data_IF_228215321247
#
_entry.id   IF_228215321247
#
_cell.length_a   1.000
_cell.length_b   1.000
_cell.length_c   1.000
_cell.angle_alpha   90.00
_cell.angle_beta   90.00
_cell.angle_gamma   90.00
#
_symmetry.space_group_name_H-M   'P 1'
#
loop_
_entity.id
_entity.type
_entity.pdbx_description
1 polymer ?
#
# COMPACT_ATOMS: atom_id res chain seq x y z
N UNK A 1 9.38 28.41 -4.75
CA UNK A 1 9.93 29.20 -3.52
C UNK A 1 9.60 28.92 -2.63
N UNK A 2 10.88 28.76 -1.72
CA UNK A 2 11.13 28.53 -0.50
C UNK A 2 10.16 29.49 0.27
N UNK A 3 9.22 29.42 1.09
CA UNK A 3 8.37 30.18 1.79
C UNK A 3 9.32 29.92 3.61
N UNK A 4 9.55 31.27 3.52
CA UNK A 4 10.71 31.22 4.78
C UNK A 4 10.09 31.60 6.27
N UNK A 5 8.49 31.62 5.94
CA UNK A 5 7.80 31.48 7.34
C UNK A 5 7.51 30.70 8.01
N UNK A 6 7.01 29.71 6.73
CA UNK A 6 6.40 28.02 7.09
C UNK A 6 7.88 27.25 6.57
N UNK A 7 8.69 27.50 6.21
CA UNK A 7 10.11 26.69 5.96
C UNK A 7 9.75 25.73 5.11
N UNK A 8 9.04 25.76 4.23
CA UNK A 8 8.54 24.73 2.93
C UNK A 8 8.83 25.38 1.79
N UNK A 9 9.60 24.02 0.82
CA UNK A 9 9.54 24.35 -0.59
C UNK A 9 7.76 24.41 -0.85
N UNK A 10 7.24 25.95 -1.49
CA UNK A 10 6.09 26.25 -1.78
C UNK A 10 6.00 25.79 -3.26
N UNK A 11 5.09 24.81 -3.61
CA UNK A 11 4.89 24.14 -4.95
C UNK A 11 3.79 24.88 -5.24
N UNK A 12 3.50 26.22 -5.88
CA UNK A 12 2.62 26.70 -7.11
C UNK A 12 2.07 25.83 -7.69
N UNK A 13 1.83 24.46 -8.01
CA UNK A 13 1.81 23.56 -9.01
C UNK A 13 0.14 23.34 -9.02
N UNK A 14 -0.03 23.58 -10.57
CA UNK A 14 -1.57 23.09 -10.81
C UNK A 14 -1.75 21.68 -10.51
N UNK A 15 -2.96 20.80 -10.52
CA UNK A 15 -3.41 19.60 -10.18
C UNK A 15 -2.81 18.58 -11.50
N UNK A 16 -2.25 19.53 -12.63
CA UNK A 16 -1.53 18.95 -13.87
C UNK A 16 -0.18 18.40 -13.13
N UNK A 17 0.38 20.04 -12.95
CA UNK A 17 1.72 19.51 -12.35
C UNK A 17 1.93 18.03 -11.28
N UNK A 18 1.51 18.65 -10.35
CA UNK A 18 1.47 17.40 -8.95
C UNK A 18 1.08 15.94 -9.56
N UNK A 19 0.52 16.02 -10.64
CA UNK A 19 -0.44 14.56 -11.15
C UNK A 19 1.03 13.94 -12.29
N UNK A 20 1.72 14.96 -12.59
CA UNK A 20 3.07 14.74 -13.62
C UNK A 20 4.08 14.43 -12.63
N UNK A 21 4.39 15.09 -11.40
CA UNK A 21 5.62 15.24 -10.61
C UNK A 21 4.95 13.29 -9.67
N UNK A 22 4.03 13.09 -9.25
CA UNK A 22 3.58 11.59 -8.81
C UNK A 22 3.88 10.60 -9.90
N UNK A 23 3.40 10.88 -11.23
CA UNK A 23 3.64 9.68 -12.06
C UNK A 23 4.86 9.47 -12.54
N UNK A 24 6.20 10.69 -12.47
CA UNK A 24 7.32 10.53 -12.62
C UNK A 24 7.94 10.06 -11.45
N UNK A 25 7.79 10.35 -10.14
CA UNK A 25 8.57 9.93 -9.22
C UNK A 25 7.75 8.11 -8.99
N UNK A 26 7.01 7.45 -9.36
CA UNK A 26 6.82 6.11 -9.88
C UNK A 26 7.69 5.38 -10.95
N UNK A 27 7.56 6.25 -12.20
CA UNK A 27 8.68 5.52 -12.73
C UNK A 27 10.32 5.29 -12.84
N UNK A 28 10.98 6.69 -12.14
CA UNK A 28 11.57 7.01 -11.67
C UNK A 28 12.70 6.20 -10.55
N UNK A 29 11.38 6.25 -9.64
CA UNK A 29 11.84 5.79 -8.08
C UNK A 29 12.56 4.47 -8.18
N UNK A 30 13.83 4.66 -8.27
CA UNK A 30 14.33 2.95 -7.43
C UNK A 30 13.69 2.64 -6.15
N UNK A 31 13.94 1.33 -5.94
CA UNK A 31 13.46 0.42 -5.31
C UNK A 31 14.28 0.70 -3.76
N UNK A 32 15.11 1.56 -3.63
CA UNK A 32 15.80 2.06 -2.53
C UNK A 32 15.88 3.15 -1.84
N UNK A 33 15.09 3.37 -0.74
CA UNK A 33 14.68 4.91 0.07
C UNK A 33 15.72 6.20 -0.55
N UNK A 34 15.13 6.93 -0.82
CA UNK A 34 16.07 8.02 -1.08
C UNK A 34 16.91 8.60 0.39
N UNK A 35 18.29 8.79 0.37
CA UNK A 35 18.76 9.15 1.22
C UNK A 35 18.64 10.51 2.39
N UNK A 36 17.66 11.32 1.64
CA UNK A 36 17.30 12.34 2.20
C UNK A 36 16.12 12.30 2.85
N UNK A 37 14.59 11.54 2.46
CA UNK A 37 13.44 11.72 2.62
C UNK A 37 13.69 10.21 3.10
N UNK A 38 14.34 9.18 3.05
CA UNK A 38 14.67 8.11 3.80
C UNK A 38 13.04 7.18 2.97
N UNK A 39 12.44 7.53 2.16
CA UNK A 39 11.57 7.44 1.56
C UNK A 39 11.93 6.90 -0.28
N UNK A 40 11.02 5.90 -0.44
CA UNK A 40 10.84 5.40 -1.41
C UNK A 40 10.31 6.48 -2.99
N UNK A 41 10.54 6.17 -4.05
CA UNK A 41 9.10 7.60 -4.85
C UNK A 41 7.77 6.73 -4.84
N UNK A 42 8.09 5.54 -4.62
CA UNK A 42 6.32 4.88 -4.62
C UNK A 42 5.85 5.65 -3.51
N UNK A 43 6.46 5.56 -2.50
CA UNK A 43 5.63 6.06 -1.32
C UNK A 43 5.75 7.87 -1.17
N UNK A 44 6.64 8.41 -1.79
CA UNK A 44 6.05 10.13 -2.32
C UNK A 44 4.84 9.93 -2.70
N UNK A 45 5.05 9.42 -4.35
CA UNK A 45 3.96 9.32 -5.01
C UNK A 45 2.55 8.73 -3.83
N UNK A 46 2.26 8.25 -3.07
CA UNK A 46 1.36 7.15 -2.89
C UNK A 46 1.25 9.12 -1.57
N UNK A 47 1.66 9.48 -1.00
CA UNK A 47 1.69 10.30 0.01
C UNK A 47 0.69 11.56 -0.97
N UNK A 48 1.80 12.22 -1.80
CA UNK A 48 1.51 13.21 -2.45
C UNK A 48 0.34 12.84 -3.32
N UNK A 49 -0.07 11.51 -3.55
CA UNK A 49 -1.80 11.46 -4.08
C UNK A 49 -2.69 11.70 -3.01
N UNK A 50 -2.83 11.29 -1.99
CA UNK A 50 -3.45 11.32 -0.41
C UNK A 50 -2.90 12.63 0.09
N UNK A 51 -2.52 13.72 -0.36
CA UNK A 51 -2.72 14.99 0.08
C UNK A 51 -3.76 15.89 -0.20
N UNK A 52 -3.79 16.70 0.27
CA UNK A 52 -4.59 17.72 -0.11
C UNK A 52 -4.62 18.38 -1.72
N UNK A 53 -3.45 18.44 -2.06
CA UNK A 53 -3.03 18.92 -3.11
C UNK A 53 -3.30 18.57 -4.14
N UNK A 54 -3.72 17.37 -4.71
CA UNK A 54 -4.83 16.43 -5.12
C UNK A 54 -5.86 16.48 -5.32
N UNK A 55 -7.00 17.24 -3.98
CA UNK A 55 -8.13 17.43 -4.04
C UNK A 55 -8.25 18.81 -3.77
N UNK A 56 -7.23 19.81 -4.70
CA UNK A 56 -7.23 21.36 -3.94
C UNK A 56 -7.54 22.04 -5.79
N UNK A 57 -8.34 21.37 -6.35
CA UNK A 57 -9.26 21.82 -7.60
C UNK A 57 -10.57 22.71 -7.92
N UNK A 58 -10.53 22.84 -8.42
CA UNK A 58 -12.19 23.71 -8.91
C UNK A 58 -13.00 22.53 -9.89
N UNK A 59 -12.33 22.51 -10.90
CA UNK A 59 -12.60 21.30 -11.62
C UNK A 59 -11.87 21.20 -12.60
N UNK A 60 -12.11 19.73 -13.07
CA UNK A 60 -10.84 19.05 -13.35
C UNK A 60 -11.23 18.65 -14.81
N UNK A 61 -9.63 18.95 -15.48
CA UNK A 61 -9.82 18.72 -17.02
C UNK A 61 -9.51 17.61 -17.50
N UNK A 62 -9.97 17.45 -18.85
CA UNK A 62 -9.80 16.26 -19.75
C UNK A 62 -7.93 15.48 -19.41
N UNK A 63 -6.96 16.43 -19.31
CA UNK A 63 -6.29 15.80 -19.27
C UNK A 63 -5.50 15.34 -18.12
N UNK A 64 -5.75 15.93 -17.29
CA UNK A 64 -5.50 15.75 -15.74
C UNK A 64 -6.36 14.32 -15.25
N UNK A 65 -7.87 14.17 -15.92
CA UNK A 65 -8.51 12.25 -15.82
C UNK A 65 -7.48 11.58 -16.62
N UNK A 66 -6.90 12.42 -17.55
CA UNK A 66 -5.88 11.32 -19.00
C UNK A 66 -4.56 10.89 -17.92
N UNK A 67 -4.55 11.71 -17.13
CA UNK A 67 -3.02 11.44 -16.06
C UNK A 67 -3.33 10.32 -14.42
N UNK A 68 -4.51 10.46 -14.22
CA UNK A 68 -5.06 9.80 -12.95
C UNK A 68 -5.26 8.74 -13.69
N UNK A 69 -5.64 8.10 -14.99
CA UNK A 69 -6.17 6.78 -15.37
C UNK A 69 -4.42 6.43 -15.50
N UNK A 70 -3.91 6.81 -16.30
CA UNK A 70 -1.94 6.21 -16.05
C UNK A 70 -2.01 6.16 -14.39
N UNK A 71 -1.78 6.66 -13.54
CA UNK A 71 -1.18 6.59 -12.30
C UNK A 71 -1.88 5.36 -12.01
N UNK A 72 -3.62 4.99 -12.17
CA UNK A 72 -3.99 4.06 -11.90
C UNK A 72 -3.69 2.84 -12.39
N UNK A 73 -3.11 2.57 -13.82
CA UNK A 73 -2.02 1.16 -14.67
C UNK A 73 -1.40 1.19 -13.80
N UNK A 74 -0.19 1.73 -12.67
CA UNK A 74 0.53 1.71 -12.02
C UNK A 74 0.20 0.45 -10.83
N UNK A 75 -1.19 -0.16 -10.73
CA UNK A 75 -1.27 -0.66 -9.99
C UNK A 75 -1.90 -2.14 -10.69
N UNK A 76 -1.43 -3.17 -10.15
CA UNK A 76 -1.03 -4.49 -10.38
C UNK A 76 -2.23 -5.17 -10.22
N UNK A 77 -2.42 -5.75 -11.42
CA UNK A 77 -3.71 -6.25 -11.91
C UNK A 77 -3.91 -7.87 -11.61
N UNK A 78 -4.67 -8.84 -10.52
CA UNK A 78 -4.85 -10.34 -10.24
C UNK A 78 -5.25 -10.75 -10.85
N UNK A 79 -5.36 -11.61 -11.80
CA UNK A 79 -6.30 -12.75 -12.07
C UNK A 79 -6.06 -14.44 -11.65
N UNK A 80 -7.33 -15.14 -11.33
CA UNK A 80 -7.23 -16.44 -11.49
C UNK A 80 -6.65 -16.72 -13.03
N UNK A 81 -5.53 -18.19 -13.11
CA UNK A 81 -5.24 -18.57 -14.27
C UNK A 81 -6.31 -19.31 -14.87
N UNK A 82 -6.77 -20.25 -13.71
CA UNK A 82 -7.91 -21.57 -14.04
C UNK A 82 -9.01 -20.93 -13.36
N UNK A 83 -9.98 -21.83 -13.84
CA UNK A 83 -11.23 -22.25 -12.81
C UNK A 83 -11.43 -22.41 -11.66
N UNK A 84 -10.40 -23.42 -11.77
CA UNK A 84 -10.54 -24.05 -9.99
C UNK A 84 -9.31 -23.31 -9.68
N UNK A 85 -8.88 -22.48 -9.32
CA UNK A 85 -8.32 -21.16 -8.71
C UNK A 85 -7.27 -21.79 -7.66
N UNK A 86 -6.84 -22.34 -8.72
CA UNK A 86 -5.62 -23.01 -7.80
C UNK A 86 -4.36 -22.26 -8.46
N UNK A 87 -4.14 -21.55 -9.01
CA UNK A 87 -2.85 -20.57 -9.57
C UNK A 87 -3.45 -18.64 -10.31
N UNK A 88 -2.37 -18.18 -9.56
CA UNK A 88 -2.69 -16.58 -9.71
C UNK A 88 -1.57 -16.22 -10.46
N UNK A 89 -2.16 -15.20 -11.64
CA UNK A 89 -1.40 -14.52 -12.38
C UNK A 89 -1.27 -12.84 -12.03
N UNK A 90 -0.15 -12.19 -12.04
CA UNK A 90 -0.20 -10.79 -11.79
C UNK A 90 0.66 -10.22 -12.67
N UNK A 91 -0.46 -9.14 -13.47
CA UNK A 91 -0.20 -8.37 -14.49
C UNK A 91 0.26 -7.27 -14.17
N UNK A 92 1.61 -6.66 -14.60
CA UNK A 92 2.24 -5.72 -13.87
C UNK A 92 2.21 -5.02 -14.97
N UNK A 93 2.05 -3.52 -14.76
CA UNK A 93 2.83 -2.35 -16.42
C UNK A 93 4.31 -2.53 -16.86
N UNK A 94 3.78 -2.85 -17.69
CA UNK A 94 5.28 -2.99 -18.83
C UNK A 94 5.86 -1.71 -18.73
N UNK A 95 7.29 -1.53 -18.45
CA UNK A 95 8.36 -0.50 -18.65
C UNK A 95 8.24 0.08 -17.37
N UNK A 96 8.07 -0.75 -16.34
CA UNK A 96 7.91 0.34 -14.94
C UNK A 96 8.18 -0.78 -14.07
N UNK A 97 9.31 -0.78 -12.78
CA UNK A 97 9.89 -1.35 -12.33
C UNK A 97 8.28 -2.38 -11.31
N UNK A 98 8.64 -3.42 -10.83
CA UNK A 98 7.76 -4.10 -10.29
C UNK A 98 7.48 -3.84 -8.85
N UNK A 99 8.53 -3.18 -8.52
CA UNK A 99 8.89 -2.39 -6.71
C UNK A 99 7.66 -1.39 -6.79
N UNK A 100 7.85 -0.22 -8.04
CA UNK A 100 7.06 1.01 -8.08
C UNK A 100 6.02 0.84 -8.01
N UNK A 101 5.10 -0.10 -8.44
CA UNK A 101 3.44 -0.75 -8.69
C UNK A 101 2.84 -0.98 -6.88
N UNK A 102 2.35 -0.21 -6.58
CA UNK A 102 1.63 -0.32 -5.73
C UNK A 102 0.01 -0.46 -5.34
N UNK A 103 -0.85 -1.45 -4.57
CA UNK A 103 -2.32 -1.67 -4.75
C UNK A 103 -3.23 -0.77 -4.72
N UNK A 104 -2.73 0.75 -4.26
CA UNK A 104 -3.22 1.99 -3.38
C UNK A 104 -3.47 2.94 -4.49
N UNK A 105 -2.99 2.57 -5.62
CA UNK A 105 -3.07 3.85 -7.12
C UNK A 105 -4.52 3.61 -7.26
N UNK A 106 -4.76 2.75 -7.54
CA UNK A 106 -6.57 2.47 -7.84
C UNK A 106 -7.55 3.17 -7.51
N UNK A 107 -7.35 3.06 -5.93
CA UNK A 107 -7.83 3.69 -4.95
C UNK A 107 -7.84 4.99 -4.28
N UNK A 108 -7.00 5.06 -4.66
CA UNK A 108 -6.19 6.57 -4.58
C UNK A 108 -7.20 7.77 -5.89
N UNK A 109 -6.44 7.00 -7.06
CA UNK A 109 -7.16 7.85 -7.86
C UNK A 109 -8.47 7.95 -7.99
N UNK A 110 -9.19 6.44 -7.34
CA UNK A 110 -11.00 6.37 -7.62
C UNK A 110 -11.24 7.44 -6.64
N UNK A 111 -10.66 7.64 -5.36
CA UNK A 111 -10.78 9.13 -4.16
C UNK A 111 -10.58 10.27 -4.77
N UNK A 112 -9.71 10.61 -5.45
CA UNK A 112 -9.71 12.37 -6.48
C UNK A 112 -11.14 12.04 -7.51
N UNK A 113 -11.19 11.05 -8.05
CA UNK A 113 -12.03 11.07 -9.46
C UNK A 113 -13.66 11.29 -8.48
N UNK A 114 -13.83 10.33 -7.21
CA UNK A 114 -15.23 10.67 -6.87
C UNK A 114 -15.06 12.03 -6.07
N UNK A 115 -13.93 12.76 -5.80
CA UNK A 115 -14.11 13.78 -4.95
C UNK A 115 -14.80 15.08 -6.03
N UNK A 116 -13.67 14.82 -7.61
CA UNK A 116 -13.70 15.19 -8.80
C UNK A 116 -15.54 15.27 -9.49
N UNK A 117 -16.21 14.00 -9.21
CA UNK A 117 -17.58 13.83 -9.46
C UNK A 117 -18.10 14.56 -8.33
N UNK A 118 -18.10 15.08 -6.74
CA UNK A 118 -18.92 15.32 -5.94
C UNK A 118 -18.82 17.01 -6.35
N UNK A 119 -17.70 16.94 -6.86
CA UNK A 119 -17.79 18.86 -7.02
C UNK A 119 -18.18 19.38 -8.21
N UNK A 120 -18.47 18.66 -9.53
CA UNK A 120 -19.74 18.71 -10.17
C UNK A 120 -20.57 19.50 -9.82
N UNK A 121 -21.17 18.86 -9.05
CA UNK A 121 -22.46 19.75 -8.43
C UNK A 121 -22.53 21.19 -8.29
N UNK A 122 -21.62 21.67 -8.26
CA UNK A 122 -21.29 23.03 -8.00
C UNK A 122 -20.66 23.68 -9.56
N UNK A 123 -19.94 23.03 -10.76
CA UNK A 123 -19.59 23.61 -12.01
C UNK A 123 -20.27 22.65 -12.72
N UNK A 124 -20.02 23.54 -14.34
CA UNK A 124 -20.51 22.89 -15.60
C UNK A 124 -19.76 21.02 -15.73
N UNK A 125 -20.33 20.49 -16.70
CA UNK A 125 -20.44 19.26 -16.82
C UNK A 125 -18.41 18.99 -17.60
N UNK A 126 -17.96 18.44 -16.81
CA UNK A 126 -16.59 18.12 -16.81
C UNK A 126 -16.41 17.88 -18.52
N UNK A 127 -14.73 18.50 -18.79
CA UNK A 127 -14.34 18.01 -20.33
C UNK A 127 -14.09 16.42 -20.36
N UNK A 128 -14.34 15.28 -19.34
CA UNK A 128 -13.94 14.42 -20.00
C UNK A 128 -14.93 13.19 -19.24
N UNK A 129 -15.12 12.25 -19.57
CA UNK A 129 -15.76 10.77 -19.14
C UNK A 129 -14.45 10.84 -17.29
N UNK A 130 -15.65 10.50 -16.60
CA UNK A 130 -14.91 10.23 -15.31
C UNK A 130 -15.75 8.59 -15.28
N UNK A 131 -14.98 7.60 -15.40
CA UNK A 131 -15.06 6.27 -14.79
C UNK A 131 -15.10 5.99 -13.43
N UNK A 132 -15.68 6.72 -12.12
CA UNK A 132 -15.19 6.47 -11.03
C UNK A 132 -15.17 5.23 -10.31
N UNK A 133 -15.52 3.64 -11.31
CA UNK A 133 -16.09 2.71 -10.64
C UNK A 133 -14.56 2.43 -9.86
N UNK A 134 -14.99 2.57 -8.42
CA UNK A 134 -14.06 2.10 -7.23
C UNK A 134 -13.92 0.63 -7.43
N UNK A 135 -12.86 0.58 -7.93
CA UNK A 135 -12.60 -0.98 -8.50
C UNK A 135 -12.51 -1.86 -7.20
N UNK A 136 -13.74 -2.20 -6.79
CA UNK A 136 -13.92 -3.45 -5.96
C UNK A 136 -12.54 -4.41 -5.70
N UNK A 137 -11.74 -4.20 -4.72
CA UNK A 137 -10.60 -5.21 -4.74
C UNK A 137 -11.02 -6.63 -4.89
N UNK A 138 -9.89 -7.40 -5.62
CA UNK A 138 -10.49 -8.74 -5.66
C UNK A 138 -9.99 -9.32 -4.87
N UNK A 139 -10.18 -10.16 -4.35
CA UNK A 139 -10.07 -11.09 -2.98
C UNK A 139 -8.15 -11.72 -3.38
N UNK A 140 -7.92 -11.88 -4.69
CA UNK A 140 -6.25 -11.79 -4.61
C UNK A 140 -5.54 -10.37 -4.29
N UNK A 141 -6.08 -9.30 -4.72
CA UNK A 141 -5.58 -7.76 -4.61
C UNK A 141 -5.81 -7.94 -3.39
N UNK A 142 -6.49 -7.95 -2.57
CA UNK A 142 -6.70 -7.71 -1.00
C UNK A 142 -5.68 -8.72 -0.59
N UNK A 143 -5.20 -9.61 -0.81
CA UNK A 143 -3.99 -10.71 -0.27
C UNK A 143 -3.05 -10.06 -0.42
N UNK A 144 -2.65 -9.56 -1.67
CA UNK A 144 -1.84 -9.30 -1.80
C UNK A 144 -1.27 -7.94 -0.76
N UNK A 145 -2.34 -6.99 -0.89
CA UNK A 145 -1.87 -5.84 -0.20
C UNK A 145 -1.51 -6.23 1.76
N UNK A 146 -2.30 -7.00 1.90
CA UNK A 146 -2.04 -7.65 3.06
C UNK A 146 -0.36 -8.12 3.33
N UNK A 147 0.10 -8.57 2.30
CA UNK A 147 1.19 -9.24 1.77
C UNK A 147 2.80 -8.09 1.97
N UNK A 148 1.85 -7.08 1.52
CA UNK A 148 2.75 -5.59 1.41
C UNK A 148 3.10 -4.65 2.96
N UNK A 149 1.72 -5.28 3.22
CA UNK A 149 2.12 -4.51 4.54
C UNK A 149 2.92 -4.67 5.73
N UNK A 150 3.79 -5.62 5.46
CA UNK A 150 5.04 -5.99 6.22
C UNK A 150 6.04 -4.98 5.67
N UNK A 151 6.33 -3.94 4.07
CA UNK A 151 7.16 -3.47 3.42
C UNK A 151 6.89 -2.06 3.47
N UNK A 152 5.52 -1.97 3.89
CA UNK A 152 5.16 0.00 3.70
C UNK A 152 4.60 -0.12 4.98
N UNK A 153 4.72 1.43 5.59
CA UNK A 153 4.00 2.38 6.82
C UNK A 153 2.49 1.80 6.18
N UNK A 154 2.35 1.97 8.00
CA UNK A 154 0.28 1.80 7.75
C UNK A 154 -0.49 2.55 7.62
N UNK A 155 0.30 3.73 6.92
CA UNK A 155 -0.63 5.03 5.94
C UNK A 155 -1.02 4.13 4.34
N UNK A 156 0.31 3.15 4.00
CA UNK A 156 0.12 3.16 2.50
C UNK A 156 -0.47 1.51 2.38
N UNK A 157 -0.61 0.74 3.82
CA UNK A 157 -0.85 -0.60 4.11
C UNK A 157 -3.02 -0.32 4.24
N UNK A 158 -3.63 -0.96 3.07
CA UNK A 158 -4.94 -1.34 3.77
C UNK A 158 -5.47 -1.55 4.70
N UNK A 159 -4.80 -1.45 5.81
CA UNK A 159 -4.98 -2.14 7.23
C UNK A 159 -6.34 -1.84 7.49
N UNK A 160 -7.62 -2.81 7.45
CA UNK A 160 -8.69 -2.92 7.85
C UNK A 160 -8.37 -2.39 9.11
N UNK A 161 -9.12 -1.12 9.48
CA UNK A 161 -9.04 -0.71 10.82
C UNK A 161 -9.82 -1.84 11.62
N UNK A 162 -8.84 -1.98 12.72
CA UNK A 162 -8.35 -3.37 13.22
C UNK A 162 -9.50 -3.44 14.35
N UNK A 163 -10.49 -3.99 13.68
CA UNK A 163 -11.34 -4.67 15.04
C UNK A 163 -11.59 -6.08 14.62
N UNK A 164 -10.69 -6.56 13.85
CA UNK A 164 -10.81 -8.28 13.66
C UNK A 164 -9.29 -8.18 14.44
N UNK A 165 -9.16 -8.70 16.02
CA UNK A 165 -8.24 -9.50 16.13
C UNK A 165 -7.62 -10.83 15.59
N UNK A 166 -6.39 -10.69 14.86
CA UNK A 166 -6.45 -12.17 13.79
C UNK A 166 -7.06 -13.69 14.84
N UNK A 167 -7.46 -14.07 14.28
CA UNK A 167 -8.03 -15.83 14.68
C UNK A 167 -6.98 -16.36 15.10
N UNK A 168 -6.39 -16.52 16.37
CA UNK A 168 -5.51 -17.58 17.11
C UNK A 168 -4.97 -18.54 15.64
N UNK A 169 -3.94 -18.43 15.01
CA UNK A 169 -3.47 -18.87 14.06
C UNK A 169 -3.24 -20.50 14.88
N UNK A 170 -3.98 -21.48 14.59
CA UNK A 170 -4.11 -22.81 15.13
C UNK A 170 -3.21 -23.69 14.20
N UNK A 171 -1.70 -23.53 14.78
CA UNK A 171 -0.57 -24.66 14.10
C UNK A 171 -1.12 -26.14 13.62
N UNK A 172 -1.27 -26.27 12.39
CA UNK A 172 -1.51 -27.82 11.81
C UNK A 172 -1.00 -28.57 11.97
N UNK A 173 0.43 -28.52 12.82
CA UNK A 173 1.21 -29.11 13.41
C UNK A 173 0.96 -29.86 14.75
N UNK A 174 -0.17 -29.09 15.49
CA UNK A 174 -0.83 -29.91 16.48
C UNK A 174 -1.74 -31.20 16.80
N UNK A 175 -1.90 -31.89 15.64
CA UNK A 175 -2.89 -32.93 15.25
C UNK A 175 -1.72 -34.09 15.39
N UNK A 176 -0.38 -33.57 15.35
CA UNK A 176 0.83 -35.08 15.53
C UNK A 176 1.62 -34.97 17.28
N UNK A 177 0.23 -36.08 17.60
CA UNK A 177 1.06 -35.99 19.26
C UNK A 177 2.43 -37.11 18.96
N UNK A 178 2.82 -37.40 18.44
CA UNK A 178 4.57 -37.67 18.40
C UNK A 178 5.57 -36.59 18.30
N UNK A 179 5.10 -35.50 17.89
CA UNK A 179 6.28 -33.77 17.51
C UNK A 179 5.74 -33.49 19.01
N UNK A 180 4.56 -33.65 19.83
CA UNK A 180 4.94 -32.49 21.22
C UNK A 180 5.77 -33.21 22.37
N UNK A 181 6.79 -33.83 21.91
CA UNK A 181 7.88 -34.63 22.61
C UNK A 181 9.29 -33.40 22.20
N UNK A 182 9.48 -33.00 21.56
CA UNK A 182 10.84 -31.97 21.13
C UNK A 182 10.51 -30.41 21.61
N UNK A 183 8.93 -30.20 21.63
CA UNK A 183 8.74 -28.86 22.05
C UNK A 183 8.61 -28.87 23.84
N UNK A 184 7.98 -29.72 24.36
CA UNK A 184 8.01 -29.91 25.91
C UNK A 184 9.47 -30.22 26.16
N UNK A 185 10.34 -31.12 25.73
CA UNK A 185 12.10 -31.33 25.83
C UNK A 185 12.32 -29.60 26.40
N UNK A 186 12.31 -28.83 25.35
CA UNK A 186 12.56 -27.74 24.87
C UNK A 186 11.97 -26.40 25.81
N UNK A 187 10.87 -26.60 26.30
CA UNK A 187 10.09 -25.99 27.39
C UNK A 187 10.75 -26.05 28.73
N UNK A 188 10.93 -27.34 29.10
CA UNK A 188 11.61 -27.79 30.58
C UNK A 188 12.85 -27.54 30.46
N UNK A 189 13.96 -27.16 29.31
CA UNK A 189 15.29 -26.56 29.55
C UNK A 189 14.88 -25.00 29.68
N UNK A 190 13.87 -24.30 29.34
CA UNK A 190 13.83 -23.05 29.80
C UNK A 190 13.41 -23.17 31.22
N UNK A 191 12.77 -24.04 31.46
CA UNK A 191 11.93 -23.50 32.68
C UNK A 191 12.38 -24.41 34.20
N UNK A 192 13.49 -25.28 33.63
CA UNK A 192 14.20 -25.59 34.53
C UNK A 192 15.04 -25.11 35.58
N UNK A 193 14.79 -25.25 36.99
CA UNK A 193 15.18 -24.39 38.16
C UNK A 193 16.93 -24.18 38.34
N UNK A 194 17.55 -23.15 37.89
CA UNK A 194 18.76 -22.33 38.15
C UNK A 194 19.30 -22.76 39.51
N UNK A 195 19.13 -23.53 40.12
CA UNK A 195 19.56 -23.63 41.57
C UNK A 195 20.82 -25.02 41.23
N UNK A 196 21.95 -24.97 41.26
CA UNK A 196 22.91 -25.11 41.74
C UNK A 196 22.86 -25.35 42.60
N UNK A 197 23.17 -26.66 43.32
CA UNK A 197 22.96 -26.56 45.11
C UNK A 197 24.19 -27.20 44.90
N UNK A 198 25.68 -26.52 45.55
CA UNK A 198 26.64 -27.00 46.14
C UNK A 198 26.86 -27.93 47.17
N UNK A 199 27.28 -28.99 47.62
CA UNK A 199 27.34 -29.72 48.58
C UNK A 199 27.90 -29.55 49.94
N UNK A 200 27.44 -28.71 50.84
CA UNK A 200 28.37 -28.80 52.49
C UNK A 200 28.65 -29.82 52.69
N UNK A 201 29.76 -29.44 52.93
CA UNK A 201 31.04 -30.69 53.37
C UNK A 201 30.92 -30.47 54.83
N UNK A 202 30.43 -31.50 55.92
CA UNK A 202 30.81 -31.55 57.04
C UNK A 202 30.94 -32.77 57.76
#
# INVERSE_FOLDING_TARGET
>A
MIDSDMGCLVSHTSLAGNLYQIYLLVLSSYCLPDPLTMQTGTEEALRELQSATCFSFQSIQKHEIALLNKISTLTPRRSWTTKSQTSHCVHWQIGVSTLSQHYYFSKLVGSVLQHALEMQVFADKPDGDIDSKDPTPSRLSLRATFRLAAFYPEEFSFALSSKKRGAVHQSRDLEREYENISSNMSRMVQIGPSALTHPRIY
#
